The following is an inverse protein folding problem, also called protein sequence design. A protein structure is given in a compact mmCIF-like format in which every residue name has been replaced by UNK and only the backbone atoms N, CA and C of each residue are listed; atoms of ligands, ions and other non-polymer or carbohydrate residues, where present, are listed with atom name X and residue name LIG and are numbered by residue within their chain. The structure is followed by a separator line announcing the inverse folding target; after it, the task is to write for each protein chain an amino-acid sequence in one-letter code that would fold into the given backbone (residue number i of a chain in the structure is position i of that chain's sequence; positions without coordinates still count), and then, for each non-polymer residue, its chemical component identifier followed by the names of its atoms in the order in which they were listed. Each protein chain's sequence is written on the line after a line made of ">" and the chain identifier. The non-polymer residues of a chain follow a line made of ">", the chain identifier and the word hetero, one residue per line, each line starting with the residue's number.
data_IF_410992003544
#
_entry.id   IF_410992003544
#
_cell.length_a   1.000
_cell.length_b   1.000
_cell.length_c   1.000
_cell.angle_alpha   90.00
_cell.angle_beta   90.00
_cell.angle_gamma   90.00
#
_symmetry.space_group_name_H-M   'P 1'
#
loop_
_entity.id
_entity.type
_entity.pdbx_description
1 polymer ?
#
# COMPACT_ATOMS: atom_id res chain seq x y z
N UNK A 1 -44.00 4.85 -14.60
CA UNK A 1 -43.39 3.85 -13.97
C UNK A 1 -42.51 3.38 -15.20
N UNK A 2 -40.90 3.51 -15.03
CA UNK A 2 -39.89 3.08 -16.09
C UNK A 2 -39.67 1.59 -15.90
N UNK A 3 -39.67 1.05 -17.08
CA UNK A 3 -39.90 -0.49 -16.96
C UNK A 3 -38.19 -0.48 -17.70
N UNK A 4 -37.42 -0.27 -16.31
CA UNK A 4 -35.93 -0.91 -16.99
C UNK A 4 -35.88 -2.32 -17.34
N UNK A 5 -35.55 -2.71 -17.88
CA UNK A 5 -35.38 -3.88 -18.79
C UNK A 5 -34.23 -4.89 -18.04
N UNK A 6 -34.86 -6.00 -17.36
CA UNK A 6 -33.89 -6.63 -16.54
C UNK A 6 -32.71 -6.73 -17.23
N UNK A 7 -31.92 -6.79 -18.04
CA UNK A 7 -31.04 -6.10 -19.02
C UNK A 7 -29.98 -5.48 -17.97
N UNK A 8 -30.79 -4.38 -17.86
CA UNK A 8 -30.25 -3.10 -17.68
C UNK A 8 -29.93 -3.08 -15.80
N UNK A 9 -30.93 -3.97 -15.24
CA UNK A 9 -30.29 -3.74 -13.62
C UNK A 9 -29.09 -4.97 -13.59
N UNK A 10 -29.20 -6.13 -14.09
CA UNK A 10 -27.98 -6.63 -14.64
C UNK A 10 -26.51 -5.85 -14.58
N UNK A 11 -26.32 -4.97 -15.35
CA UNK A 11 -25.55 -3.73 -15.60
C UNK A 11 -25.19 -3.20 -14.50
N UNK A 12 -26.35 -2.08 -13.78
CA UNK A 12 -26.06 -1.66 -12.70
C UNK A 12 -25.15 -2.18 -11.55
N UNK A 13 -25.47 -3.62 -11.52
CA UNK A 13 -25.19 -4.39 -10.09
C UNK A 13 -23.49 -4.90 -10.71
N UNK A 14 -23.28 -5.07 -11.84
CA UNK A 14 -22.20 -6.18 -12.41
C UNK A 14 -20.92 -5.22 -12.71
N UNK A 15 -21.18 -4.38 -13.43
CA UNK A 15 -20.23 -3.04 -13.75
C UNK A 15 -19.60 -2.22 -12.13
N UNK A 16 -20.48 -1.87 -11.28
CA UNK A 16 -19.93 -1.18 -10.35
C UNK A 16 -19.12 -2.40 -9.14
N UNK A 17 -19.63 -4.19 -9.22
CA UNK A 17 -18.71 -5.09 -8.55
C UNK A 17 -17.86 -5.62 -9.67
N UNK A 18 -17.49 -5.07 -10.59
CA UNK A 18 -16.30 -5.33 -11.69
C UNK A 18 -15.24 -4.50 -11.26
N UNK A 19 -15.88 -2.95 -11.25
CA UNK A 19 -14.61 -2.30 -10.87
C UNK A 19 -14.18 -2.19 -9.52
N UNK A 20 -15.19 -2.53 -8.68
CA UNK A 20 -14.72 -2.89 -7.18
C UNK A 20 -13.41 -3.64 -7.22
N UNK A 21 -13.82 -5.13 -8.06
CA UNK A 21 -12.73 -6.47 -7.74
C UNK A 21 -11.37 -6.10 -9.01
N UNK A 22 -11.80 -5.08 -9.93
CA UNK A 22 -10.36 -4.16 -10.12
C UNK A 22 -9.66 -3.58 -9.16
N UNK A 23 -10.36 -2.32 -8.75
CA UNK A 23 -9.52 -1.65 -7.33
C UNK A 23 -8.97 -2.22 -6.29
N UNK A 24 -9.80 -3.39 -5.94
CA UNK A 24 -9.18 -4.18 -5.07
C UNK A 24 -8.50 -4.67 -5.29
N UNK A 25 -8.04 -5.43 -6.45
CA UNK A 25 -6.46 -5.89 -7.15
C UNK A 25 -5.51 -5.37 -7.38
N UNK A 26 -5.76 -4.21 -7.60
CA UNK A 26 -4.90 -2.63 -8.00
C UNK A 26 -4.56 -2.36 -6.77
N UNK A 27 -5.32 -1.89 -5.67
CA UNK A 27 -4.83 -1.35 -3.88
C UNK A 27 -4.36 -2.95 -3.86
N UNK A 28 -4.71 -3.88 -3.46
CA UNK A 28 -3.86 -4.98 -3.02
C UNK A 28 -2.07 -4.96 -3.75
N UNK A 29 -1.80 -4.17 -4.88
CA UNK A 29 -0.38 -4.25 -4.97
C UNK A 29 0.03 -5.86 -5.30
N UNK A 30 1.57 -5.22 -5.34
CA UNK A 30 2.22 -6.87 -5.23
C UNK A 30 3.65 -6.19 -3.95
N UNK A 31 3.34 -7.28 -3.23
CA UNK A 31 5.09 -6.86 -2.32
C UNK A 31 6.05 -7.19 -2.94
N UNK A 32 6.90 -5.85 -2.47
CA UNK A 32 7.87 -5.39 -2.50
C UNK A 32 9.23 -5.72 -1.71
N UNK A 33 10.14 -6.04 -2.11
CA UNK A 33 11.27 -6.91 -0.99
C UNK A 33 10.54 -7.96 0.16
N UNK A 34 11.29 -7.97 1.37
CA UNK A 34 11.36 -9.24 2.43
C UNK A 34 10.42 -8.40 3.48
N UNK A 35 9.92 -9.33 4.44
CA UNK A 35 8.91 -9.02 5.52
C UNK A 35 10.45 -8.96 5.94
N UNK A 36 9.74 -7.66 7.04
CA UNK A 36 10.84 -7.09 8.27
C UNK A 36 10.24 -6.97 9.28
N UNK A 37 10.89 -7.69 10.38
CA UNK A 37 10.37 -7.74 11.68
C UNK A 37 10.67 -6.58 12.85
N UNK A 38 9.63 -6.76 13.54
CA UNK A 38 10.22 -5.70 15.10
C UNK A 38 11.25 -6.35 15.69
N UNK A 39 11.86 -5.39 16.63
CA UNK A 39 13.13 -5.94 17.20
C UNK A 39 12.72 -7.29 18.06
N UNK A 40 10.85 -7.09 18.71
CA UNK A 40 10.71 -8.33 19.41
C UNK A 40 9.99 -9.45 18.65
N UNK A 41 9.77 -9.20 17.36
CA UNK A 41 8.82 -10.56 16.18
C UNK A 41 7.68 -10.42 16.33
N UNK A 42 6.85 -9.34 17.19
CA UNK A 42 5.96 -9.04 17.40
C UNK A 42 4.95 -8.93 16.24
N UNK A 43 5.77 -8.09 15.31
CA UNK A 43 5.13 -7.53 14.54
C UNK A 43 6.03 -7.47 12.95
N UNK A 44 5.18 -6.97 11.62
CA UNK A 44 6.27 -6.99 10.93
C UNK A 44 5.51 -6.13 9.43
N UNK A 45 6.82 -5.23 8.99
CA UNK A 45 6.03 -4.63 7.88
C UNK A 45 6.41 -5.21 6.62
N UNK A 46 5.59 -5.09 5.25
CA UNK A 46 5.84 -5.50 3.91
C UNK A 46 5.44 -4.13 3.25
N UNK A 47 6.16 -3.81 1.93
CA UNK A 47 6.23 -3.22 1.44
C UNK A 47 5.51 -3.75 0.19
N UNK A 48 4.66 -2.47 -0.31
CA UNK A 48 3.57 -3.75 -1.69
C UNK A 48 3.56 -2.35 -2.77
N UNK A 49 4.47 -2.40 -3.59
CA UNK A 49 4.02 -1.34 -5.25
C UNK A 49 2.19 -1.93 -5.63
N UNK A 50 1.87 -0.48 -5.76
CA UNK A 50 0.80 -0.10 -6.71
C UNK A 50 1.15 -0.46 -8.01
N UNK A 51 0.14 -1.20 -9.06
CA UNK A 51 0.62 -1.29 -10.61
C UNK A 51 0.36 -0.09 -11.12
N UNK A 52 1.15 0.47 -11.68
CA UNK A 52 1.44 1.20 -12.81
C UNK A 52 1.67 1.38 -14.29
N UNK A 53 0.13 2.18 -14.67
CA UNK A 53 -0.01 1.53 -16.22
C UNK A 53 1.39 2.03 -17.17
N UNK A 54 2.23 3.16 -17.15
CA UNK A 54 3.55 2.81 -16.99
C UNK A 54 4.84 1.89 -16.87
N UNK A 55 4.25 0.80 -16.62
CA UNK A 55 5.01 -0.25 -16.61
C UNK A 55 4.99 -1.40 -17.94
N UNK A 56 4.00 -0.75 -18.87
CA UNK A 56 3.39 -1.62 -19.63
C UNK A 56 4.18 -0.74 -20.94
N UNK A 57 4.44 0.61 -21.22
CA UNK A 57 4.66 1.63 -22.04
C UNK A 57 6.26 2.51 -21.27
N UNK A 58 7.29 2.19 -21.59
CA UNK A 58 8.59 2.78 -21.26
C UNK A 58 8.64 3.97 -21.68
N UNK A 59 7.77 4.95 -21.32
CA UNK A 59 7.89 6.52 -21.89
C UNK A 59 8.83 7.21 -20.99
N UNK A 60 9.94 6.68 -20.12
CA UNK A 60 11.19 7.64 -19.62
C UNK A 60 12.33 7.42 -20.27
N UNK A 61 12.18 9.13 -20.84
CA UNK A 61 13.79 9.35 -21.31
C UNK A 61 14.98 9.19 -20.29
N UNK A 62 16.07 9.27 -21.00
CA UNK A 62 17.35 9.10 -20.22
C UNK A 62 17.63 10.26 -19.12
N UNK A 63 17.05 10.16 -17.83
CA UNK A 63 17.35 11.73 -17.19
C UNK A 63 16.23 11.94 -16.47
N UNK A 64 15.06 11.51 -16.87
CA UNK A 64 13.51 11.54 -16.18
C UNK A 64 14.26 10.62 -15.16
N UNK A 65 13.56 11.18 -13.83
CA UNK A 65 13.51 10.47 -12.27
C UNK A 65 12.12 9.48 -12.75
N UNK A 66 11.81 9.45 -14.49
CA UNK A 66 10.40 8.74 -14.37
C UNK A 66 10.57 7.32 -14.70
N UNK A 67 11.12 6.31 -13.59
CA UNK A 67 10.86 4.74 -13.43
C UNK A 67 11.30 4.16 -11.66
N UNK A 68 11.61 5.27 -11.16
CA UNK A 68 12.55 4.65 -9.72
C UNK A 68 11.27 5.01 -8.77
N UNK A 69 10.51 5.48 -8.96
CA UNK A 69 9.50 6.00 -7.97
C UNK A 69 7.94 5.75 -8.13
N UNK A 70 7.91 4.12 -7.66
CA UNK A 70 7.06 3.24 -7.71
C UNK A 70 6.00 3.33 -6.64
N UNK A 71 4.65 4.30 -6.36
CA UNK A 71 4.28 4.44 -5.45
C UNK A 71 3.33 3.11 -5.08
N UNK A 72 2.76 3.08 -3.85
CA UNK A 72 2.02 2.24 -2.91
C UNK A 72 2.13 2.02 -1.61
N UNK A 73 2.20 0.92 -1.07
CA UNK A 73 2.25 1.15 0.66
C UNK A 73 2.91 0.25 1.48
N UNK A 74 3.52 1.33 2.54
CA UNK A 74 3.49 0.34 3.54
C UNK A 74 2.47 -0.23 4.57
N UNK A 75 2.41 -1.84 4.54
CA UNK A 75 1.61 -2.21 5.70
C UNK A 75 2.07 -2.89 6.65
N UNK A 76 1.65 -2.85 7.96
CA UNK A 76 2.26 -3.34 9.05
C UNK A 76 1.14 -4.25 9.74
N UNK A 77 2.12 -5.48 10.09
CA UNK A 77 0.72 -6.63 10.26
C UNK A 77 1.57 -7.30 11.87
N UNK A 78 0.69 -8.09 12.19
CA UNK A 78 1.08 -8.75 13.34
C UNK A 78 1.90 -10.31 12.85
N UNK A 79 2.59 -10.92 13.79
CA UNK A 79 3.88 -11.96 13.53
C UNK A 79 2.68 -12.90 12.82
N UNK A 80 1.46 -13.24 13.03
CA UNK A 80 0.25 -13.58 12.59
C UNK A 80 -0.43 -13.52 11.50
N UNK A 81 -0.42 -12.59 10.58
CA UNK A 81 -0.19 -12.09 9.28
C UNK A 81 -1.66 -11.43 9.43
N UNK A 82 -2.52 -10.49 10.62
CA UNK A 82 -3.42 -9.60 10.96
C UNK A 82 -2.79 -8.14 10.27
N UNK A 83 -3.46 -8.09 9.41
CA UNK A 83 -3.40 -6.03 8.93
C UNK A 83 -3.27 -5.38 10.02
N UNK A 84 -2.86 -4.37 10.81
CA UNK A 84 -2.50 -3.48 11.51
C UNK A 84 -3.12 -2.42 10.65
N UNK A 85 -2.32 -1.78 10.21
CA UNK A 85 -2.28 -0.62 9.70
C UNK A 85 -1.53 -0.37 8.03
N UNK A 86 -2.36 0.71 7.04
CA UNK A 86 -1.26 1.18 6.24
C UNK A 86 -1.06 2.48 5.76
N UNK A 87 0.17 2.65 5.05
CA UNK A 87 0.26 3.83 4.64
C UNK A 87 0.86 4.09 3.38
N UNK A 88 0.20 5.22 2.72
CA UNK A 88 0.48 5.74 1.49
C UNK A 88 2.03 6.33 1.40
N UNK A 89 2.75 5.66 0.54
CA UNK A 89 4.21 5.94 0.17
C UNK A 89 4.64 6.50 -1.31
N UNK A 90 5.18 7.52 -1.44
CA UNK A 90 5.38 7.94 -2.81
C UNK A 90 6.80 7.46 -3.01
N UNK A 91 7.00 6.69 -4.33
CA UNK A 91 8.06 6.27 -4.10
C UNK A 91 8.51 4.75 -2.91
N UNK A 92 7.71 3.93 -3.06
CA UNK A 92 7.71 3.18 -2.12
C UNK A 92 9.52 2.44 -1.66
N UNK A 93 10.38 2.02 -2.98
CA UNK A 93 11.62 1.45 -2.76
C UNK A 93 13.23 2.60 -2.30
N UNK A 94 12.38 3.94 -2.16
CA UNK A 94 12.93 4.71 -1.61
C UNK A 94 12.39 4.90 0.49
N UNK A 95 11.03 4.49 0.46
CA UNK A 95 10.64 4.84 1.59
C UNK A 95 11.20 4.19 2.64
N UNK A 96 11.99 5.07 3.83
CA UNK A 96 12.54 4.64 5.05
C UNK A 96 11.74 4.60 6.12
N UNK A 97 11.74 2.76 6.37
CA UNK A 97 10.61 2.88 7.06
C UNK A 97 11.23 1.92 8.84
N UNK A 98 11.08 2.24 9.93
CA UNK A 98 11.57 1.91 10.92
C UNK A 98 10.72 2.19 11.94
N UNK A 99 11.31 1.37 13.21
CA UNK A 99 10.45 1.06 14.10
C UNK A 99 11.10 2.02 15.58
N UNK A 100 9.82 2.05 15.96
CA UNK A 100 9.90 2.86 17.07
C UNK A 100 9.07 2.28 18.52
N UNK A 101 9.01 2.33 19.59
CA UNK A 101 7.86 1.84 21.04
C UNK A 101 6.99 1.47 20.41
N UNK A 102 5.75 2.13 20.06
CA UNK A 102 4.39 1.40 20.12
C UNK A 102 4.05 2.38 18.08
N UNK A 103 4.88 2.60 17.37
CA UNK A 103 4.43 3.37 16.05
C UNK A 103 6.02 2.89 15.14
N UNK A 104 5.19 2.11 13.83
CA UNK A 104 6.03 2.04 12.58
C UNK A 104 6.12 3.51 11.75
N UNK A 105 7.32 4.01 11.89
CA UNK A 105 7.54 5.21 10.92
C UNK A 105 8.03 5.26 9.66
N UNK A 106 7.29 5.69 8.86
CA UNK A 106 7.52 5.77 6.96
C UNK A 106 7.42 6.93 6.61
N UNK A 107 9.52 7.12 6.02
CA UNK A 107 9.68 8.34 5.95
C UNK A 107 9.89 8.20 4.00
N UNK A 108 8.88 8.72 3.48
CA UNK A 108 8.82 8.99 1.37
C UNK A 108 9.72 9.92 1.22
N UNK A 109 9.95 10.96 1.90
CA UNK A 109 10.77 12.40 1.67
C UNK A 109 9.70 13.22 0.68
N UNK A 110 8.39 12.64 0.53
CA UNK A 110 7.39 13.38 -0.01
C UNK A 110 6.19 15.01 0.73
N UNK A 111 6.92 15.88 0.51
CA UNK A 111 6.30 17.07 1.00
C UNK A 111 5.00 17.22 0.32
N UNK A 112 4.16 15.98 0.40
CA UNK A 112 2.66 16.51 0.22
C UNK A 112 1.61 16.58 1.55
N UNK A 113 0.22 16.80 1.48
CA UNK A 113 -0.23 17.57 2.44
C UNK A 113 -0.72 16.06 3.61
N UNK A 114 -0.14 15.01 3.47
CA UNK A 114 -0.18 13.83 4.33
C UNK A 114 0.56 13.23 5.33
N UNK A 115 1.84 14.05 5.32
CA UNK A 115 3.24 13.96 6.50
C UNK A 115 3.84 12.69 6.13
N UNK A 116 5.19 12.71 6.88
CA UNK A 116 5.39 11.21 6.72
C UNK A 116 4.29 10.30 8.10
N UNK A 117 4.29 8.78 7.07
CA UNK A 117 3.43 8.46 7.52
C UNK A 117 3.23 7.46 8.37
N UNK A 118 2.43 7.51 9.55
CA UNK A 118 2.58 6.68 10.61
C UNK A 118 1.61 5.45 11.07
N UNK A 119 2.11 4.23 11.64
CA UNK A 119 1.29 3.20 11.73
C UNK A 119 1.35 3.22 13.17
N UNK A 120 0.02 3.34 13.75
CA UNK A 120 0.17 3.21 15.03
C UNK A 120 -0.07 1.35 15.39
N UNK A 121 0.70 0.98 16.55
CA UNK A 121 1.00 -0.14 16.93
C UNK A 121 0.02 -0.48 18.13
N UNK A 122 -0.42 -1.99 18.28
CA UNK A 122 -1.07 -2.26 19.31
C UNK A 122 -0.38 -2.76 20.45
N UNK A 123 1.04 -3.16 20.73
CA UNK A 123 1.77 -3.00 21.79
C UNK A 123 3.00 -2.54 21.50
N UNK A 124 4.04 -2.59 22.17
CA UNK A 124 5.42 -1.99 21.81
C UNK A 124 5.92 -2.49 20.93
N UNK A 125 7.27 -2.33 19.69
CA UNK A 125 7.80 -3.36 18.78
C UNK A 125 9.32 -3.40 19.56
N UNK A 126 9.48 -3.24 20.35
CA UNK A 126 10.67 -3.48 21.35
C UNK A 126 10.88 -4.43 21.75
N UNK A 127 11.93 -4.30 22.28
CA UNK A 127 12.21 -6.18 22.90
C UNK A 127 12.11 -5.67 24.86
N UNK A 128 11.03 -6.42 25.08
CA UNK A 128 10.61 -6.71 26.54
C UNK A 128 12.63 -6.13 27.45
N UNK A 129 12.79 -5.08 28.16
CA UNK A 129 14.07 -4.96 29.16
C UNK A 129 13.99 -5.75 29.65
#
# INVERSE_FOLDING_TARGET
>A
MVKVKKRWLLFITILPLMMYLIYSKWHEGTPYGKKIYSPNNEFYYQRYRVFTPEEWVPFALPGSAGFSDKDGYVRAYSADGKLIGEVFADGVPRAVVFWTDDVLAVMDGSRNNYGDGRIQLPSTAELPW
#
